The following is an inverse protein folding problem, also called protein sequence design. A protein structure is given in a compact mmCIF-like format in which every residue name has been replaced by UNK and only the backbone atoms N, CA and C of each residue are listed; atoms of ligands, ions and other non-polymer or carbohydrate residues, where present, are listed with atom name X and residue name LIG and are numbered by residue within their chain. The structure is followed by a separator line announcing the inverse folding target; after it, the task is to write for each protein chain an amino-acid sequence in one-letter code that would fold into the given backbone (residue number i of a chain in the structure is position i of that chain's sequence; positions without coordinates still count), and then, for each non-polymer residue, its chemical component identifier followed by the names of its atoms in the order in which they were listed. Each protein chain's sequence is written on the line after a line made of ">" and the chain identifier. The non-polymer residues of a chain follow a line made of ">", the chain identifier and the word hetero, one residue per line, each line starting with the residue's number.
data_IF_263740027121
#
_entry.id   IF_263740027121
#
_cell.length_a   1.000
_cell.length_b   1.000
_cell.length_c   1.000
_cell.angle_alpha   90.00
_cell.angle_beta   90.00
_cell.angle_gamma   90.00
#
_symmetry.space_group_name_H-M   'P 1'
#
loop_
_entity.id
_entity.type
_entity.pdbx_description
1 polymer ?
#
# COMPACT_ATOMS: atom_id res chain seq x y z
N UNK A 1 4.02 -3.61 -16.18
CA UNK A 1 3.10 -2.63 -16.27
C UNK A 1 3.69 -0.99 -15.49
N UNK A 2 4.16 -0.98 -15.00
CA UNK A 2 4.80 0.20 -14.26
C UNK A 2 5.26 1.15 -15.67
N UNK A 3 6.27 0.52 -15.94
CA UNK A 3 6.39 1.78 -17.50
C UNK A 3 5.33 2.04 -18.44
N UNK A 4 4.31 1.39 -18.32
CA UNK A 4 3.01 1.84 -18.66
C UNK A 4 2.30 3.12 -17.88
N UNK A 5 2.85 3.79 -17.22
CA UNK A 5 1.69 4.85 -16.37
C UNK A 5 2.86 5.99 -16.47
N UNK A 6 3.83 5.65 -16.64
CA UNK A 6 5.07 6.89 -17.10
C UNK A 6 5.06 7.78 -18.14
N UNK A 7 4.15 7.32 -19.33
CA UNK A 7 4.19 7.40 -20.38
C UNK A 7 2.95 7.64 -21.36
N UNK A 8 2.21 8.19 -20.61
CA UNK A 8 0.87 8.30 -20.33
C UNK A 8 0.16 9.83 -20.75
N UNK A 9 0.50 10.45 -22.31
CA UNK A 9 -0.14 12.01 -22.02
C UNK A 9 0.67 12.88 -21.74
N UNK A 10 1.67 12.71 -20.90
CA UNK A 10 2.93 14.35 -19.96
C UNK A 10 2.01 14.49 -18.90
N UNK A 11 1.38 12.92 -18.50
CA UNK A 11 0.37 13.30 -17.22
C UNK A 11 1.46 12.30 -16.59
N UNK A 12 2.44 12.34 -15.73
CA UNK A 12 2.35 11.27 -14.65
C UNK A 12 1.26 10.52 -13.63
N UNK A 13 0.74 9.93 -14.19
CA UNK A 13 0.04 8.75 -13.13
C UNK A 13 0.57 7.76 -12.48
N UNK A 14 0.67 8.22 -11.09
CA UNK A 14 0.82 7.42 -9.89
C UNK A 14 0.19 6.19 -10.23
N UNK A 15 0.36 4.89 -10.16
CA UNK A 15 0.02 3.38 -10.16
C UNK A 15 -0.71 3.60 -9.09
N UNK A 16 -2.20 3.26 -9.35
CA UNK A 16 -3.28 2.48 -9.16
C UNK A 16 -3.95 1.18 -8.80
N UNK A 17 -4.71 0.54 -7.83
CA UNK A 17 -4.77 -0.97 -8.35
C UNK A 17 -5.87 -0.74 -9.15
N UNK A 18 -7.31 -0.10 -9.46
CA UNK A 18 -8.56 0.05 -10.03
C UNK A 18 -7.80 0.36 -11.37
N UNK A 19 -6.81 1.21 -11.78
CA UNK A 19 -6.37 1.74 -13.02
C UNK A 19 -5.45 0.12 -13.74
N UNK A 20 -4.82 -0.79 -12.78
CA UNK A 20 -4.08 -1.88 -12.98
C UNK A 20 -5.11 -3.12 -13.51
N UNK A 21 -6.40 -2.67 -12.88
CA UNK A 21 -7.86 -3.93 -13.27
C UNK A 21 -8.17 -2.86 -14.72
N UNK A 22 -8.50 -1.77 -14.61
CA UNK A 22 -8.70 -1.36 -16.05
C UNK A 22 -7.60 -1.76 -16.98
N UNK A 23 -6.37 -2.09 -17.06
CA UNK A 23 -5.25 -2.03 -17.98
C UNK A 23 -5.29 -3.40 -18.36
N UNK A 24 -5.56 -4.95 -17.30
CA UNK A 24 -5.43 -5.97 -17.32
C UNK A 24 -7.11 -6.37 -17.97
N UNK A 25 -8.50 -5.75 -17.91
CA UNK A 25 -9.22 -5.98 -18.48
C UNK A 25 -9.33 -5.12 -19.89
N UNK A 26 -8.27 -4.29 -20.32
CA UNK A 26 -8.54 -3.91 -21.79
C UNK A 26 -7.36 -4.72 -22.34
N UNK A 27 -6.25 -5.42 -21.83
CA UNK A 27 -5.47 -6.19 -22.11
C UNK A 27 -6.04 -7.58 -22.98
N UNK A 28 -7.09 -8.11 -22.17
CA UNK A 28 -7.81 -9.35 -22.10
C UNK A 28 -9.07 -9.30 -23.74
N UNK A 29 -9.62 -7.64 -23.35
CA UNK A 29 -10.77 -7.11 -24.64
C UNK A 29 -9.55 -7.12 -25.88
N UNK A 30 -7.80 -6.83 -26.02
CA UNK A 30 -7.44 -6.95 -27.27
C UNK A 30 -6.66 -7.88 -27.68
N UNK A 31 -6.78 -8.74 -26.47
CA UNK A 31 -5.97 -10.47 -27.11
C UNK A 31 -7.35 -11.21 -27.77
N UNK A 32 -9.18 -10.93 -27.11
CA UNK A 32 -9.95 -11.41 -27.79
C UNK A 32 -10.78 -10.70 -29.13
N UNK A 33 -10.41 -9.45 -29.23
CA UNK A 33 -10.95 -9.06 -30.11
C UNK A 33 -10.18 -7.69 -30.99
N UNK A 34 -8.91 -8.07 -30.44
CA UNK A 34 -8.37 -7.11 -31.19
C UNK A 34 -8.08 -4.96 -31.50
N UNK A 35 -8.94 -4.93 -30.05
CA UNK A 35 -9.39 -3.32 -29.96
C UNK A 35 -9.71 -2.69 -28.47
N UNK A 36 -9.83 -2.28 -28.12
CA UNK A 36 -10.07 -1.12 -26.55
C UNK A 36 -11.06 -0.59 -26.52
N UNK A 37 -11.89 -0.88 -25.20
CA UNK A 37 -12.81 0.06 -25.23
C UNK A 37 -12.97 2.01 -25.61
N UNK A 38 -13.95 2.12 -26.08
CA UNK A 38 -14.11 3.56 -26.36
C UNK A 38 -14.10 4.59 -25.23
N UNK A 39 -14.83 3.98 -24.00
CA UNK A 39 -14.91 4.61 -22.98
C UNK A 39 -13.46 4.75 -21.82
N UNK A 40 -12.48 4.07 -22.47
CA UNK A 40 -11.49 4.30 -21.57
C UNK A 40 -9.74 4.85 -22.52
N UNK A 41 -10.22 5.60 -23.00
CA UNK A 41 -9.58 6.37 -24.14
C UNK A 41 -8.52 6.64 -23.78
N UNK A 42 -8.17 6.57 -22.17
CA UNK A 42 -6.33 6.85 -21.70
C UNK A 42 -6.04 5.74 -21.20
N UNK A 43 -6.38 4.65 -22.23
CA UNK A 43 -6.12 3.22 -22.05
C UNK A 43 -5.46 2.81 -23.35
N UNK A 44 -5.09 3.55 -24.58
CA UNK A 44 -5.15 3.12 -26.06
C UNK A 44 -3.96 1.79 -26.29
N UNK A 45 -2.64 2.67 -25.33
CA UNK A 45 -1.34 1.93 -25.20
C UNK A 45 -1.65 0.44 -24.16
N UNK A 46 -0.89 -0.65 -24.70
CA UNK A 46 -1.17 -1.61 -23.77
C UNK A 46 0.17 -2.27 -23.87
N UNK A 47 0.16 -3.88 -23.00
CA UNK A 47 0.99 -4.69 -23.15
C UNK A 47 0.39 -6.16 -23.47
N UNK A 48 0.10 -6.65 -24.74
CA UNK A 48 -0.19 -7.49 -24.84
C UNK A 48 0.34 -9.04 -24.08
N UNK A 49 -0.44 -9.77 -23.46
CA UNK A 49 -0.37 -10.99 -23.04
C UNK A 49 0.98 -12.07 -23.19
N UNK A 50 2.33 -11.65 -22.67
CA UNK A 50 3.74 -12.43 -23.38
C UNK A 50 4.63 -11.61 -23.83
N UNK A 51 3.76 -10.47 -23.98
CA UNK A 51 4.74 -9.59 -24.90
C UNK A 51 5.58 -8.45 -23.89
N UNK A 52 6.79 -7.84 -23.98
CA UNK A 52 7.35 -6.95 -23.61
C UNK A 52 7.39 -5.40 -23.87
N UNK A 53 6.47 -5.39 -25.21
CA UNK A 53 6.58 -4.17 -26.24
C UNK A 53 4.92 -3.40 -25.99
N UNK A 54 5.55 -1.85 -25.75
CA UNK A 54 3.97 -1.70 -26.09
C UNK A 54 3.43 -0.82 -27.37
N UNK A 55 2.55 -1.32 -27.34
CA UNK A 55 1.03 -1.75 -28.91
C UNK A 55 0.31 -0.41 -28.69
N UNK A 56 0.15 0.46 -29.79
CA UNK A 56 -0.81 1.26 -30.28
C UNK A 56 -2.12 0.47 -30.17
N UNK A 57 -3.20 0.09 -29.82
CA UNK A 57 -4.83 -0.27 -29.79
C UNK A 57 -5.69 0.77 -30.47
N UNK A 58 -6.18 0.24 -31.47
CA UNK A 58 -7.50 1.10 -32.25
C UNK A 58 -8.62 0.61 -31.22
N UNK A 59 -9.67 1.60 -31.74
CA UNK A 59 -11.10 1.56 -30.48
C UNK A 59 -11.88 0.43 -31.20
N UNK A 60 -12.58 0.07 -30.33
CA UNK A 60 -13.61 -0.70 -30.82
C UNK A 60 -14.82 -0.27 -31.23
N UNK A 61 -15.59 -0.38 -32.19
CA UNK A 61 -16.77 -0.18 -32.66
C UNK A 61 -18.21 -0.44 -31.56
N UNK A 62 -18.68 0.62 -30.99
CA UNK A 62 -19.95 0.37 -30.18
C UNK A 62 -21.17 -0.28 -30.58
N UNK A 63 -20.96 -0.82 -31.82
CA UNK A 63 -22.18 -1.91 -32.67
C UNK A 63 -21.22 -3.14 -32.47
N UNK A 64 -20.23 -3.29 -31.76
CA UNK A 64 -19.32 -4.73 -31.99
C UNK A 64 -19.95 -4.99 -30.99
N UNK A 65 -20.71 -6.20 -30.56
CA UNK A 65 -20.86 -7.40 -29.02
C UNK A 65 -19.59 -8.02 -28.91
N UNK A 66 -19.08 -7.98 -29.25
CA UNK A 66 -17.65 -8.54 -28.76
C UNK A 66 -16.39 -8.24 -27.96
N UNK A 67 -16.77 -6.67 -27.63
CA UNK A 67 -16.56 -5.71 -26.58
C UNK A 67 -16.89 -6.57 -25.21
N UNK A 68 -18.38 -6.12 -25.69
CA UNK A 68 -19.29 -6.30 -24.31
C UNK A 68 -19.00 -7.83 -23.48
N UNK A 69 -19.18 -9.09 -25.04
CA UNK A 69 -18.96 -10.42 -24.25
C UNK A 69 -17.64 -10.29 -24.09
N UNK A 70 -16.56 -9.81 -23.97
CA UNK A 70 -15.43 -10.06 -23.57
C UNK A 70 -15.23 -8.99 -22.24
N UNK A 71 -15.58 -8.36 -22.18
CA UNK A 71 -16.05 -7.24 -20.68
C UNK A 71 -16.69 -8.29 -19.81
N UNK A 72 -17.75 -8.72 -19.89
CA UNK A 72 -18.41 -9.80 -19.15
C UNK A 72 -17.71 -10.99 -18.91
N UNK A 73 -17.16 -11.99 -19.85
CA UNK A 73 -16.09 -12.72 -19.62
C UNK A 73 -15.45 -12.34 -18.36
N UNK A 74 -14.61 -11.22 -18.27
CA UNK A 74 -13.38 -10.91 -17.95
C UNK A 74 -14.02 -11.15 -16.43
N UNK A 75 -15.36 -10.16 -15.89
CA UNK A 75 -16.35 -9.85 -14.77
C UNK A 75 -16.67 -10.89 -14.23
N UNK A 76 -17.08 -11.48 -15.14
CA UNK A 76 -17.68 -12.84 -14.75
C UNK A 76 -16.49 -14.17 -14.46
N UNK A 77 -15.46 -14.78 -14.55
CA UNK A 77 -14.78 -15.44 -14.71
C UNK A 77 -13.37 -14.99 -13.92
N UNK A 78 -13.07 -15.72 -12.74
CA UNK A 78 -12.09 -15.07 -11.66
C UNK A 78 -10.67 -15.73 -12.09
N UNK A 79 -10.83 -16.89 -13.01
CA UNK A 79 -9.29 -17.34 -13.18
C UNK A 79 -8.60 -16.56 -14.63
N UNK A 80 -9.73 -15.85 -15.27
CA UNK A 80 -9.25 -14.87 -16.41
C UNK A 80 -8.73 -13.57 -15.81
N UNK A 81 -9.81 -13.50 -15.25
CA UNK A 81 -9.10 -11.94 -14.26
C UNK A 81 -7.95 -11.85 -13.01
N UNK A 82 -7.41 -13.45 -12.31
CA UNK A 82 -6.55 -13.77 -11.96
C UNK A 82 -5.44 -13.75 -12.78
N UNK A 83 -5.26 -14.27 -14.35
CA UNK A 83 -4.08 -14.48 -14.97
C UNK A 83 -3.60 -13.40 -15.70
N UNK A 84 -4.62 -12.22 -15.90
CA UNK A 84 -4.46 -10.82 -16.60
C UNK A 84 -3.90 -10.35 -15.49
N UNK A 85 -4.27 -10.33 -14.56
CA UNK A 85 -4.34 -9.04 -12.85
C UNK A 85 -3.45 -9.74 -11.82
N UNK A 86 -2.97 -10.87 -12.07
CA UNK A 86 -1.88 -11.66 -11.12
C UNK A 86 -0.77 -10.50 -10.72
N UNK A 87 -0.40 -9.76 -11.51
CA UNK A 87 0.74 -8.98 -11.23
C UNK A 87 0.21 -7.35 -10.16
N UNK A 88 -1.10 -7.11 -10.51
CA UNK A 88 -1.38 -6.26 -9.49
C UNK A 88 -1.63 -5.76 -8.13
N UNK A 89 -0.31 -5.76 -7.39
CA UNK A 89 -0.09 -5.58 -6.22
C UNK A 89 -1.06 -4.01 -5.52
N UNK A 90 -1.11 -4.39 -4.12
CA UNK A 90 -1.39 -3.01 -3.68
C UNK A 90 -0.81 -1.90 -3.62
N UNK A 91 -0.95 -0.80 -3.60
CA UNK A 91 -0.61 0.54 -3.93
C UNK A 91 -0.04 1.13 -2.44
N UNK A 92 0.87 1.49 -2.22
CA UNK A 92 1.99 1.50 -1.41
C UNK A 92 1.53 2.79 -0.40
N UNK A 93 0.63 4.12 -1.25
CA UNK A 93 0.30 5.19 -0.62
C UNK A 93 -0.85 5.43 -1.78
N UNK A 94 -2.23 5.35 -0.80
CA UNK A 94 -3.33 5.56 -1.23
C UNK A 94 -4.09 6.54 -0.39
N UNK A 95 -4.69 8.03 -1.27
CA UNK A 95 -5.34 8.79 -0.33
C UNK A 95 -6.58 8.62 -0.79
N UNK A 96 -7.70 8.29 0.36
CA UNK A 96 -9.02 7.98 0.17
C UNK A 96 -9.30 9.50 1.02
N UNK A 97 -10.88 9.51 0.39
CA UNK A 97 -11.68 10.80 0.53
C UNK A 97 -13.06 10.20 1.29
N UNK A 98 -13.27 10.24 2.62
CA UNK A 98 -14.58 9.77 3.19
C UNK A 98 -15.57 10.78 2.71
N UNK A 99 -16.13 10.46 1.73
CA UNK A 99 -17.73 11.71 1.31
C UNK A 99 -18.70 11.41 2.19
N UNK A 100 -19.36 12.36 2.74
CA UNK A 100 -20.76 12.31 3.52
C UNK A 100 -21.51 13.36 2.77
N UNK A 101 -22.38 12.79 2.39
CA UNK A 101 -23.71 12.96 1.03
C UNK A 101 -24.73 13.95 2.19
N UNK A 102 -25.35 14.86 1.50
CA UNK A 102 -26.16 15.85 1.58
C UNK A 102 -26.59 16.52 0.70
N UNK A 103 -28.21 16.08 0.84
CA UNK A 103 -29.35 16.62 -0.67
C UNK A 103 -30.25 17.34 0.14
N UNK A 104 -30.57 18.23 -0.42
CA UNK A 104 -31.63 19.22 -0.27
C UNK A 104 -32.35 19.72 -1.35
N UNK A 105 -33.49 20.35 -1.61
CA UNK A 105 -34.15 21.14 -2.49
C UNK A 105 -33.69 22.37 -2.82
N UNK A 106 -33.21 22.09 -4.45
CA UNK A 106 -32.66 23.08 -5.04
C UNK A 106 -33.33 23.18 -6.59
N UNK A 107 -33.49 24.05 -7.05
CA UNK A 107 -33.27 25.37 -6.38
C UNK A 107 -33.98 26.39 -5.40
N UNK A 108 -33.81 27.14 -4.49
CA UNK A 108 -34.56 28.10 -3.79
C UNK A 108 -35.32 28.77 -5.01
N UNK A 109 -36.51 29.38 -4.27
CA UNK A 109 -37.82 29.84 -4.95
C UNK A 109 -37.16 31.13 -5.35
N UNK A 110 -36.57 31.99 -4.49
CA UNK A 110 -36.18 33.02 -4.55
C UNK A 110 -35.30 33.60 -5.48
N UNK A 111 -34.33 32.26 -5.74
CA UNK A 111 -32.87 32.20 -6.92
C UNK A 111 -33.77 31.92 -7.93
N UNK A 112 -34.86 31.25 -8.43
CA UNK A 112 -35.29 30.72 -9.71
C UNK A 112 -35.39 31.75 -10.75
N UNK A 113 -35.66 33.40 -10.61
CA UNK A 113 -35.76 34.51 -11.50
C UNK A 113 -34.06 34.45 -12.25
N UNK A 114 -33.21 34.40 -11.17
CA UNK A 114 -31.81 34.53 -11.63
C UNK A 114 -31.45 33.42 -12.70
N UNK A 115 -32.12 32.29 -12.25
CA UNK A 115 -31.11 31.29 -13.17
C UNK A 115 -32.10 31.58 -14.54
N UNK A 116 -33.27 31.65 -14.37
CA UNK A 116 -33.92 32.04 -15.74
C UNK A 116 -33.46 32.97 -16.85
N UNK A 117 -33.02 34.02 -16.06
CA UNK A 117 -32.35 34.96 -16.90
C UNK A 117 -30.79 34.50 -17.43
N UNK A 118 -30.64 33.70 -16.26
CA UNK A 118 -28.86 32.96 -17.29
C UNK A 118 -29.26 32.33 -18.36
N UNK A 119 -30.48 31.02 -18.15
CA UNK A 119 -30.61 30.18 -18.87
C UNK A 119 -30.70 30.68 -20.52
N UNK A 120 -32.00 32.26 -20.56
CA UNK A 120 -32.36 33.07 -21.45
C UNK A 120 -31.31 33.61 -21.92
N UNK A 121 -30.53 34.08 -21.38
CA UNK A 121 -28.98 34.63 -21.78
C UNK A 121 -28.33 33.64 -22.49
N UNK A 122 -27.84 32.56 -22.22
CA UNK A 122 -27.23 31.31 -22.57
C UNK A 122 -27.66 30.79 -23.97
N UNK A 123 -26.68 30.28 -24.72
CA UNK A 123 -26.52 29.82 -25.99
C UNK A 123 -27.33 28.01 -25.74
N UNK A 124 -28.13 27.86 -24.79
CA UNK A 124 -28.88 26.37 -24.74
C UNK A 124 -30.32 26.68 -25.28
N UNK A 125 -30.32 25.26 -25.66
CA UNK A 125 -31.82 25.48 -26.46
C UNK A 125 -33.29 24.97 -25.43
N UNK A 126 -34.13 26.38 -25.76
CA UNK A 126 -35.13 26.38 -24.75
C UNK A 126 -36.35 25.35 -25.27
N UNK A 127 -37.42 24.70 -24.55
CA UNK A 127 -37.85 24.22 -24.60
C UNK A 127 -39.27 25.14 -25.33
N UNK A 128 -39.68 24.75 -26.45
CA UNK A 128 -40.99 25.14 -27.19
C UNK A 128 -41.88 25.95 -25.90
N UNK A 129 -42.42 25.57 -25.02
CA UNK A 129 -43.40 26.06 -23.97
C UNK A 129 -42.60 27.18 -22.86
N UNK A 130 -41.51 27.22 -22.87
CA UNK A 130 -40.70 27.57 -22.06
C UNK A 130 -41.25 28.91 -21.02
N UNK A 131 -42.05 29.89 -22.15
CA UNK A 131 -42.83 30.95 -21.69
C UNK A 131 -43.84 30.89 -20.13
N UNK A 132 -44.27 29.09 -20.22
CA UNK A 132 -45.31 29.02 -19.58
C UNK A 132 -44.67 27.73 -18.26
N UNK A 133 -43.95 26.94 -18.95
CA UNK A 133 -43.47 25.99 -17.79
C UNK A 133 -41.94 26.32 -17.58
N UNK A 134 -41.71 27.01 -17.51
CA UNK A 134 -39.60 27.45 -17.15
C UNK A 134 -39.74 26.76 -15.53
N UNK A 135 -40.63 27.35 -14.91
CA UNK A 135 -40.31 26.95 -13.37
C UNK A 135 -40.01 25.50 -13.22
N UNK A 136 -41.04 24.64 -13.41
CA UNK A 136 -40.74 23.04 -13.16
C UNK A 136 -39.91 22.64 -14.52
N UNK A 137 -39.30 23.39 -15.66
CA UNK A 137 -37.82 22.38 -16.18
C UNK A 137 -36.96 23.28 -15.78
N UNK A 138 -37.00 24.20 -15.07
CA UNK A 138 -35.63 24.63 -14.18
C UNK A 138 -35.66 23.28 -13.16
N UNK A 139 -36.88 23.41 -12.22
CA UNK A 139 -36.37 22.42 -11.19
C UNK A 139 -36.36 21.17 -11.39
N UNK A 140 -36.96 20.76 -12.16
CA UNK A 140 -36.11 19.03 -12.79
C UNK A 140 -35.31 18.70 -13.26
N UNK A 141 -34.47 19.85 -13.70
CA UNK A 141 -33.15 19.74 -14.77
C UNK A 141 -31.83 20.38 -14.09
N UNK A 142 -32.40 21.27 -12.49
CA UNK A 142 -31.39 21.82 -12.05
C UNK A 142 -30.63 21.45 -11.03
N UNK A 143 -29.57 20.84 -11.27
CA UNK A 143 -28.70 20.36 -10.09
C UNK A 143 -27.85 21.18 -9.06
N UNK A 144 -27.68 21.75 -8.03
CA UNK A 144 -26.19 22.40 -7.25
C UNK A 144 -25.51 20.84 -7.09
N UNK A 145 -24.05 21.13 -7.08
CA UNK A 145 -22.98 20.15 -6.69
C UNK A 145 -22.03 21.22 -5.78
N UNK A 146 -22.37 20.96 -4.71
CA UNK A 146 -21.38 21.73 -3.55
C UNK A 146 -20.13 20.90 -3.02
N UNK A 147 -18.99 20.64 -3.53
CA UNK A 147 -18.10 19.85 -3.43
C UNK A 147 -17.24 20.75 -1.76
N UNK A 148 -17.22 20.40 -0.58
CA UNK A 148 -16.56 21.24 0.44
C UNK A 148 -15.86 20.29 1.63
N UNK A 149 -14.29 20.55 1.81
CA UNK A 149 -13.72 19.97 2.67
C UNK A 149 -14.69 19.45 4.45
N UNK A 150 -15.56 18.56 4.64
CA UNK A 150 -15.72 18.73 6.33
C UNK A 150 -14.98 19.16 7.40
N UNK A 151 -13.57 18.98 7.15
CA UNK A 151 -12.48 18.93 8.47
C UNK A 151 -11.19 19.59 7.28
N UNK A 152 -10.33 20.52 8.10
CA UNK A 152 -9.61 20.26 7.50
C UNK A 152 -7.61 19.47 8.00
N UNK A 153 -8.71 18.62 9.24
CA UNK A 153 -7.98 17.73 9.18
C UNK A 153 -7.69 15.82 8.38
N UNK A 154 -6.02 16.14 8.22
CA UNK A 154 -6.13 14.76 7.16
C UNK A 154 -5.96 13.92 8.76
N UNK A 155 -5.97 12.83 8.11
CA UNK A 155 -5.44 11.23 8.60
C UNK A 155 -4.50 10.93 8.12
N UNK A 156 -3.54 10.15 8.40
CA UNK A 156 -2.43 9.34 7.81
C UNK A 156 -2.59 8.43 8.40
N UNK A 157 -2.34 7.05 7.77
CA UNK A 157 -2.33 5.77 8.55
C UNK A 157 -0.78 5.23 7.27
N UNK A 158 0.08 4.90 8.46
CA UNK A 158 1.18 4.44 8.12
C UNK A 158 1.90 3.30 8.93
N UNK A 159 1.78 2.13 7.95
CA UNK A 159 2.15 0.43 8.31
C UNK A 159 3.43 0.91 7.94
N UNK A 160 4.03 0.27 9.59
CA UNK A 160 5.11 -0.11 9.82
C UNK A 160 5.60 -1.66 10.52
N UNK A 161 6.91 -2.00 10.21
CA UNK A 161 7.66 -2.97 10.66
C UNK A 161 7.64 -3.30 12.18
N UNK A 162 7.14 -4.12 12.79
CA UNK A 162 7.03 -3.92 14.14
C UNK A 162 8.16 -4.50 14.97
N UNK A 163 8.95 -5.50 13.99
CA UNK A 163 10.64 -5.60 14.16
C UNK A 163 11.35 -4.47 13.22
N UNK A 164 12.01 -4.11 13.37
CA UNK A 164 13.13 -3.45 12.23
C UNK A 164 14.87 -4.70 13.16
N UNK A 165 15.50 -4.66 11.59
CA UNK A 165 16.60 -5.71 12.17
C UNK A 165 17.81 -4.82 13.04
N UNK A 166 17.23 -4.20 13.73
CA UNK A 166 18.00 -2.92 14.82
C UNK A 166 17.22 -4.02 16.06
N UNK A 167 16.31 -3.60 16.49
CA UNK A 167 15.49 -4.48 17.33
C UNK A 167 16.35 -6.08 17.01
N UNK A 168 15.87 -6.76 16.34
CA UNK A 168 16.56 -8.18 16.45
C UNK A 168 17.68 -8.09 17.06
N UNK A 169 18.84 -7.18 16.13
CA UNK A 169 20.56 -7.10 16.97
C UNK A 169 20.75 -6.76 18.51
N UNK A 170 19.29 -5.98 18.32
CA UNK A 170 19.88 -5.57 20.49
C UNK A 170 19.13 -6.87 20.89
N UNK A 171 17.82 -7.46 20.52
CA UNK A 171 17.93 -8.32 21.50
C UNK A 171 18.69 -9.67 21.48
N UNK A 172 19.36 -10.34 20.36
CA UNK A 172 19.87 -11.00 20.30
C UNK A 172 21.82 -10.71 21.23
N UNK A 173 21.64 -9.15 20.64
CA UNK A 173 22.96 -8.73 21.80
C UNK A 173 22.72 -8.73 23.27
N UNK A 174 21.60 -8.40 24.08
CA UNK A 174 21.36 -8.71 25.33
C UNK A 174 21.04 -9.41 25.66
N UNK A 175 20.29 -10.74 24.98
CA UNK A 175 20.88 -12.00 25.18
C UNK A 175 22.18 -12.64 25.64
N UNK A 176 23.03 -12.58 24.71
CA UNK A 176 24.40 -12.69 24.21
C UNK A 176 25.08 -12.84 25.55
N UNK A 177 24.92 -10.81 25.71
CA UNK A 177 25.89 -10.27 26.66
C UNK A 177 25.27 -10.89 28.23
N UNK A 178 24.31 -10.92 28.20
CA UNK A 178 23.72 -11.95 29.52
C UNK A 178 24.62 -13.19 30.05
N UNK A 179 24.54 -13.95 28.60
CA UNK A 179 25.17 -15.27 28.48
C UNK A 179 26.47 -15.01 28.97
N UNK A 180 27.40 -13.97 28.40
CA UNK A 180 28.76 -13.69 28.36
C UNK A 180 29.07 -13.23 29.32
N UNK A 181 28.38 -12.49 30.52
CA UNK A 181 28.18 -11.81 31.71
C UNK A 181 28.46 -13.46 32.75
N UNK A 182 27.54 -14.09 32.93
CA UNK A 182 27.22 -15.11 33.79
C UNK A 182 28.90 -16.04 33.63
N UNK A 183 29.09 -16.42 31.88
CA UNK A 183 30.36 -17.01 32.10
C UNK A 183 31.89 -16.78 32.32
N UNK A 184 31.64 -15.14 32.26
CA UNK A 184 32.71 -14.45 32.63
C UNK A 184 33.09 -14.47 34.37
N UNK A 185 31.77 -14.38 35.12
CA UNK A 185 31.75 -14.49 36.73
C UNK A 185 31.94 -15.88 37.06
N UNK A 186 31.60 -17.05 36.08
CA UNK A 186 32.23 -17.95 36.60
C UNK A 186 33.15 -18.75 36.12
N UNK A 187 33.98 -18.02 35.29
CA UNK A 187 35.67 -17.93 35.14
C UNK A 187 36.10 -17.67 36.18
N UNK A 188 35.77 -16.06 36.80
CA UNK A 188 37.07 -15.67 37.95
C UNK A 188 36.67 -16.85 39.29
N UNK A 189 35.44 -17.13 39.55
CA UNK A 189 34.77 -18.03 40.43
C UNK A 189 36.00 -18.98 40.51
N UNK A 190 36.37 -19.98 39.19
CA UNK A 190 37.07 -21.21 38.85
C UNK A 190 38.30 -20.61 38.96
N UNK A 191 39.24 -19.25 38.78
CA UNK A 191 40.61 -19.04 39.20
C UNK A 191 40.40 -18.72 40.44
N UNK A 192 39.25 -18.17 41.13
CA UNK A 192 39.88 -17.96 42.70
C UNK A 192 40.05 -19.37 43.40
N UNK A 193 39.11 -20.33 42.93
CA UNK A 193 39.06 -21.93 43.38
C UNK A 193 40.36 -22.20 43.46
N UNK A 194 41.40 -22.05 41.99
CA UNK A 194 42.25 -22.67 42.06
C UNK A 194 43.20 -22.25 42.98
N UNK A 195 43.14 -20.69 42.88
CA UNK A 195 44.29 -20.21 43.90
C UNK A 195 44.19 -20.43 45.10
N UNK A 196 42.76 -20.67 45.58
CA UNK A 196 42.61 -21.14 47.01
C UNK A 196 43.14 -22.65 46.92
N UNK A 197 43.02 -23.28 46.23
CA UNK A 197 43.33 -24.95 46.50
C UNK A 197 45.13 -24.97 45.96
N UNK A 198 45.57 -24.10 45.48
CA UNK A 198 47.09 -24.05 45.42
C UNK A 198 47.69 -23.45 46.71
N UNK A 199 47.25 -22.71 47.03
CA UNK A 199 47.78 -22.31 48.14
C UNK A 199 47.55 -23.18 49.27
N UNK A 200 46.50 -24.17 49.20
CA UNK A 200 46.08 -24.90 50.47
C UNK A 200 47.42 -26.25 50.36
N UNK A 201 47.73 -26.36 49.01
CA UNK A 201 48.82 -27.64 48.72
C UNK A 201 49.58 -27.31 48.84
N UNK A 202 51.15 -25.47 48.81
CA UNK A 202 51.36 -25.14 49.29
C UNK A 202 51.46 -25.52 50.64
N UNK A 203 50.75 -24.91 51.73
CA UNK A 203 50.91 -24.98 53.11
C UNK A 203 50.71 -25.95 53.48
N UNK A 204 50.55 -27.17 52.97
CA UNK A 204 50.03 -28.82 53.68
C UNK A 204 51.58 -29.33 53.22
N UNK A 205 52.35 -29.07 52.16
CA UNK A 205 53.67 -29.39 51.71
C UNK A 205 54.68 -28.73 52.64
N UNK A 206 54.39 -27.02 53.19
CA UNK A 206 55.29 -26.98 54.39
C UNK A 206 55.18 -27.48 55.52
N UNK A 207 53.81 -27.31 55.67
CA UNK A 207 54.07 -28.00 57.11
C UNK A 207 54.31 -30.01 57.17
N UNK A 208 54.19 -30.43 56.24
CA UNK A 208 54.80 -32.27 55.99
C UNK A 208 56.42 -31.73 56.13
N UNK A 209 56.87 -30.92 55.54
CA UNK A 209 58.21 -30.41 55.12
C UNK A 209 59.03 -30.17 57.29
N UNK A 210 58.17 -29.59 57.44
CA UNK A 210 58.32 -28.62 58.95
C UNK A 210 58.12 -30.01 59.59
N UNK A 211 57.39 -30.94 59.58
CA UNK A 211 57.24 -32.06 60.50
C UNK A 211 58.46 -32.72 60.52
N UNK A 212 58.66 -33.20 58.95
CA UNK A 212 60.35 -34.23 58.63
C UNK A 212 61.57 -33.59 59.39
N UNK A 213 61.15 -32.18 59.74
CA UNK A 213 62.63 -30.86 60.22
C UNK A 213 62.52 -31.43 61.87
N UNK A 214 61.63 -31.29 62.78
CA UNK A 214 61.39 -31.09 63.95
C UNK A 214 61.58 -32.98 64.41
N UNK A 215 61.56 -33.81 63.54
CA UNK A 215 61.74 -35.22 63.77
C UNK A 215 63.31 -35.35 63.72
N UNK A 216 64.04 -34.97 62.87
CA UNK A 216 65.58 -35.11 62.75
C UNK A 216 66.54 -34.50 64.33
N UNK A 217 65.79 -33.26 64.38
CA UNK A 217 66.50 -32.70 65.66
C UNK A 217 66.00 -33.08 67.26
N UNK A 218 65.18 -34.08 66.93
CA UNK A 218 65.44 -35.13 68.01
C UNK A 218 65.82 -36.29 68.30
N UNK A 219 67.10 -36.54 66.85
CA UNK A 219 68.07 -38.00 66.95
C UNK A 219 68.95 -37.71 67.31
N UNK A 220 68.93 -36.21 67.55
CA UNK A 220 70.85 -35.76 68.02
C UNK A 220 70.22 -36.01 69.77
#
# INVERSE_FOLDING_TARGET
>A
MQAMFDQFSGAKYDYGLEICFIVAMQTYTYDQCGCVSPYEWSARYIIPHGANNIIYANLCNISDSCYSDAADRFQGSLSISNDYASNCGLECNTNEYVLQLSSGLAPSSWYMNSIKEFVESSSIPLPSNWSSTWSNEIQNNYVSLDIVCGSTLVQSYTQQATLQSVDVISNIGGQTGLWIGISFLSLMEFAEMIFRLIRRQVYLIKDKIQKRRNVYDTKL
#
